data_IF_624235780807
#
_entry.id   IF_624235780807
#
_cell.length_a   1.000
_cell.length_b   1.000
_cell.length_c   1.000
_cell.angle_alpha   90.00
_cell.angle_beta   90.00
_cell.angle_gamma   90.00
#
_symmetry.space_group_name_H-M   'P 1'
#
loop_
_entity.id
_entity.type
_entity.pdbx_description
1 polymer ?
#
# COMPACT_ATOMS: atom_id res chain seq x y z
N UNK A 1 17.36 -8.69 0.93
CA UNK A 1 18.69 -8.04 2.37
C UNK A 1 18.75 -7.05 1.73
N UNK A 2 19.21 -6.84 0.09
CA UNK A 2 19.83 -6.08 -0.63
C UNK A 2 19.10 -4.41 -0.28
N UNK A 3 18.06 -4.01 0.22
CA UNK A 3 17.13 -2.78 0.32
C UNK A 3 16.94 -2.41 1.86
N UNK A 4 17.46 -2.87 2.19
CA UNK A 4 18.12 -2.46 3.59
C UNK A 4 19.05 -1.25 3.61
N UNK A 5 19.35 -0.70 3.78
CA UNK A 5 20.29 -0.13 3.60
C UNK A 5 21.44 0.41 4.73
N UNK A 6 20.98 -0.17 6.32
CA UNK A 6 21.60 0.21 7.32
C UNK A 6 21.83 -1.85 7.78
N UNK A 7 21.72 -2.81 6.54
CA UNK A 7 22.15 -4.10 7.21
C UNK A 7 21.42 -4.77 8.29
N UNK A 8 20.11 -3.63 8.60
CA UNK A 8 19.22 -3.95 10.14
C UNK A 8 18.75 -5.62 10.20
N UNK A 9 18.47 -5.52 8.63
CA UNK A 9 17.30 -7.35 8.64
C UNK A 9 18.48 -8.02 8.31
N UNK A 10 18.41 -9.34 9.06
CA UNK A 10 19.04 -10.27 8.77
C UNK A 10 18.75 -11.39 9.04
N UNK A 11 19.05 -12.70 8.62
CA UNK A 11 18.66 -14.00 8.67
C UNK A 11 19.27 -14.56 10.08
N UNK A 12 18.86 -15.31 10.68
CA UNK A 12 19.44 -15.98 12.03
C UNK A 12 18.62 -17.47 12.30
N UNK A 13 19.09 -18.08 13.00
CA UNK A 13 18.36 -19.51 13.06
C UNK A 13 17.01 -19.82 13.49
N UNK A 14 16.74 -18.32 14.18
CA UNK A 14 15.44 -18.59 14.75
C UNK A 14 14.29 -17.66 13.43
N UNK A 15 14.67 -17.22 12.35
CA UNK A 15 13.88 -16.94 11.51
C UNK A 15 14.54 -15.35 11.33
N UNK A 16 13.79 -14.53 10.44
CA UNK A 16 14.49 -12.92 10.46
C UNK A 16 14.75 -12.13 11.64
N UNK A 17 15.92 -11.83 11.41
CA UNK A 17 16.07 -10.83 13.02
C UNK A 17 16.18 -9.23 12.34
N UNK A 18 15.38 -8.22 13.07
CA UNK A 18 15.81 -7.16 12.79
C UNK A 18 16.41 -6.33 13.88
N UNK A 19 17.39 -5.98 14.23
CA UNK A 19 18.03 -4.83 15.03
C UNK A 19 17.79 -3.85 14.96
N UNK A 20 17.25 -3.32 16.02
CA UNK A 20 16.37 -2.07 16.30
C UNK A 20 17.06 -1.37 16.73
N UNK A 21 18.60 -1.24 16.92
CA UNK A 21 19.73 -0.31 17.26
C UNK A 21 20.06 0.19 15.84
N UNK A 22 20.07 -0.28 14.89
CA UNK A 22 20.35 -0.26 13.67
C UNK A 22 19.34 0.41 12.18
N UNK A 23 18.38 -0.50 13.24
CA UNK A 23 17.32 0.33 12.02
C UNK A 23 16.40 1.70 12.15
N UNK A 24 17.14 2.38 10.94
CA UNK A 24 16.03 3.84 11.39
C UNK A 24 14.72 4.31 11.19
N UNK A 25 14.07 3.01 10.87
CA UNK A 25 12.52 2.96 10.22
C UNK A 25 12.28 3.51 9.29
N UNK A 26 12.79 3.48 8.62
CA UNK A 26 12.54 4.39 6.72
C UNK A 26 11.41 3.63 6.15
N UNK A 27 10.80 2.87 7.21
CA UNK A 27 9.43 1.74 6.62
C UNK A 27 10.21 1.46 4.80
N UNK A 28 10.84 1.51 4.09
CA UNK A 28 11.31 1.59 3.11
C UNK A 28 11.26 -0.49 2.86
N UNK A 29 11.67 -1.51 4.03
CA UNK A 29 11.03 -2.64 3.92
C UNK A 29 9.86 -3.28 3.71
N UNK A 30 8.49 -2.35 3.98
CA UNK A 30 6.81 -2.33 3.99
C UNK A 30 6.82 -2.93 2.59
N UNK A 31 7.33 -1.93 1.45
CA UNK A 31 6.78 -2.22 0.13
C UNK A 31 7.15 -3.36 -0.72
N UNK A 32 8.69 -4.01 -0.29
CA UNK A 32 9.17 -5.13 -0.47
C UNK A 32 8.74 -6.30 -0.66
N UNK A 33 7.69 -6.69 0.78
CA UNK A 33 7.20 -7.51 1.12
C UNK A 33 6.23 -7.44 0.19
N UNK A 34 5.56 -7.78 -0.73
CA UNK A 34 3.88 -7.95 -1.10
C UNK A 34 2.71 -8.42 -0.68
N UNK A 35 3.66 -10.02 0.68
CA UNK A 35 2.63 -10.44 1.67
C UNK A 35 2.39 -10.13 2.85
N UNK A 36 2.86 -8.55 2.93
CA UNK A 36 3.19 -7.59 4.26
C UNK A 36 3.64 -8.44 5.43
N UNK A 37 4.91 -9.32 5.19
CA UNK A 37 5.75 -10.13 6.51
C UNK A 37 5.94 -9.21 6.97
N UNK A 38 6.40 -8.08 6.87
CA UNK A 38 7.06 -7.08 7.82
C UNK A 38 5.90 -5.97 7.96
N UNK A 39 5.91 -5.51 9.37
CA UNK A 39 4.90 -4.67 10.02
C UNK A 39 5.89 -3.43 10.87
N UNK A 40 4.93 -1.92 10.57
CA UNK A 40 5.99 -1.20 11.83
C UNK A 40 4.40 -1.26 12.97
N UNK A 41 5.09 -1.43 14.32
CA UNK A 41 4.23 -0.92 15.33
C UNK A 41 3.78 0.22 15.25
N UNK A 42 2.87 0.41 15.94
CA UNK A 42 1.80 1.90 15.68
C UNK A 42 1.66 2.32 14.48
N UNK A 43 1.69 1.25 13.16
CA UNK A 43 1.26 1.88 11.86
C UNK A 43 -0.15 1.45 11.87
N UNK A 44 -1.38 2.43 11.82
CA UNK A 44 -2.63 2.21 12.24
C UNK A 44 -3.03 2.79 10.51
N UNK A 45 -3.14 2.08 9.29
CA UNK A 45 -3.92 3.20 8.09
C UNK A 45 -5.11 3.75 7.95
N UNK A 46 -5.99 3.28 8.74
CA UNK A 46 -7.47 3.50 8.87
C UNK A 46 -7.24 4.72 9.49
N UNK A 47 -6.43 5.07 10.99
CA UNK A 47 -6.13 5.94 11.73
C UNK A 47 -5.48 7.37 10.85
N UNK A 48 -4.59 6.60 10.16
CA UNK A 48 -4.13 7.86 9.10
C UNK A 48 -5.22 8.56 8.26
N UNK A 49 -5.41 7.61 7.67
CA UNK A 49 -6.39 7.99 6.51
C UNK A 49 -7.65 9.16 7.07
N UNK A 50 -8.14 8.96 8.38
CA UNK A 50 -8.83 9.43 9.57
C UNK A 50 -8.51 11.31 9.74
N UNK A 51 -7.47 10.93 9.87
CA UNK A 51 -6.44 12.32 10.27
C UNK A 51 -6.36 13.25 9.30
N UNK A 52 -5.85 12.69 8.03
CA UNK A 52 -5.96 13.19 6.79
C UNK A 52 -7.33 14.09 6.72
N UNK A 53 -8.03 13.38 6.42
CA UNK A 53 -9.19 13.53 6.00
C UNK A 53 -10.24 14.95 6.54
N UNK A 54 -10.09 14.69 7.77
CA UNK A 54 -10.23 16.44 8.48
C UNK A 54 -10.16 17.33 7.79
N UNK A 55 -8.78 17.56 7.23
CA UNK A 55 -8.35 18.45 6.55
C UNK A 55 -8.82 18.62 5.17
N UNK A 56 -9.13 20.09 3.67
CA UNK A 56 -9.40 20.03 2.45
C UNK A 56 -7.94 19.78 1.94
N UNK A 57 -7.12 20.17 2.05
CA UNK A 57 -5.52 20.13 1.90
C UNK A 57 -4.69 19.35 2.50
N UNK A 58 -4.58 18.08 2.98
CA UNK A 58 -3.78 17.21 4.03
C UNK A 58 -2.31 17.04 3.79
N UNK A 59 -1.68 17.56 4.83
CA UNK A 59 -0.26 17.32 4.10
C UNK A 59 0.02 15.74 5.64
N UNK A 60 0.66 14.78 4.50
CA UNK A 60 1.48 13.86 5.57
C UNK A 60 3.21 13.92 5.63
N UNK A 61 3.43 13.92 6.67
CA UNK A 61 4.70 13.84 6.99
C UNK A 61 5.29 12.79 7.79
N UNK A 62 6.48 13.43 7.95
CA UNK A 62 6.80 12.23 9.23
C UNK A 62 7.61 12.51 10.27
N UNK A 63 8.24 11.42 11.60
CA UNK A 63 8.34 11.26 12.70
C UNK A 63 9.73 12.05 12.61
N UNK A 64 10.38 11.84 11.95
CA UNK A 64 12.06 11.93 12.02
C UNK A 64 12.21 13.55 11.81
N UNK A 65 11.32 14.36 11.37
CA UNK A 65 11.37 16.00 11.39
C UNK A 65 9.82 16.05 11.83
N UNK A 66 10.04 16.17 13.33
CA UNK A 66 9.07 16.83 14.45
C UNK A 66 8.40 18.18 13.83
N UNK A 67 9.14 18.94 13.38
CA UNK A 67 9.06 20.20 13.36
C UNK A 67 8.83 21.22 12.03
N UNK A 68 8.58 20.08 11.45
CA UNK A 68 8.16 19.81 9.46
C UNK A 68 6.23 20.18 9.51
N UNK A 69 5.87 21.04 8.88
CA UNK A 69 4.28 21.02 8.99
C UNK A 69 3.49 19.89 8.14
N UNK A 70 2.96 19.41 8.98
CA UNK A 70 2.01 17.65 8.79
C UNK A 70 0.71 17.85 9.71
N UNK A 71 -0.47 17.17 9.38
CA UNK A 71 -1.64 16.76 9.55
C UNK A 71 -1.62 15.78 10.39
N UNK A 72 -0.55 14.51 9.63
CA UNK A 72 -0.59 13.48 10.50
C UNK A 72 0.69 12.67 9.61
N UNK A 73 1.26 11.85 10.52
CA UNK A 73 2.61 11.62 10.12
C UNK A 73 3.04 10.05 10.24
N UNK A 74 3.68 9.39 9.68
CA UNK A 74 4.15 7.91 9.44
C UNK A 74 5.78 7.90 10.07
N UNK A 75 6.34 7.01 10.31
CA UNK A 75 7.64 6.92 11.26
C UNK A 75 8.96 7.41 10.35
N UNK A 76 8.66 7.12 8.88
CA UNK A 76 8.93 7.50 7.96
C UNK A 76 8.36 7.18 6.58
N UNK A 77 8.56 7.97 5.74
CA UNK A 77 8.09 8.43 4.15
C UNK A 77 8.50 7.45 3.11
N UNK A 78 9.29 6.21 3.78
CA UNK A 78 9.22 5.41 2.29
C UNK A 78 8.78 3.93 2.49
N UNK A 79 7.46 3.85 3.16
CA UNK A 79 6.37 3.17 2.84
C UNK A 79 5.19 3.82 1.58
N UNK A 80 5.49 5.04 1.55
CA UNK A 80 5.03 5.59 -0.16
C UNK A 80 5.54 4.84 -1.46
N UNK A 81 6.57 4.01 -0.85
CA UNK A 81 7.29 3.47 -2.13
C UNK A 81 6.28 2.11 -2.41
N UNK A 82 5.32 1.31 -1.91
CA UNK A 82 4.66 0.68 -1.67
C UNK A 82 3.32 1.38 -2.85
N UNK A 83 3.17 0.82 -4.31
CA UNK A 83 1.94 1.23 -5.29
C UNK A 83 0.89 0.97 -5.12
N UNK A 84 0.19 0.39 -4.42
CA UNK A 84 -1.02 0.00 -3.59
C UNK A 84 -1.27 1.36 -2.98
N UNK A 85 -0.41 1.53 -1.33
CA UNK A 85 -0.44 2.68 -1.05
C UNK A 85 -0.60 4.07 -1.22
N UNK A 86 0.33 4.49 -2.27
CA UNK A 86 0.25 5.55 -3.38
C UNK A 86 -1.36 5.49 -4.12
N UNK A 87 -1.34 4.23 -4.87
CA UNK A 87 -3.01 4.78 -5.46
C UNK A 87 -4.23 4.37 -4.41
N UNK A 88 -4.25 3.91 -3.52
CA UNK A 88 -5.09 4.55 -1.84
C UNK A 88 -5.23 6.05 -1.68
N UNK A 89 -4.31 6.50 -1.95
CA UNK A 89 -4.17 7.80 -1.31
C UNK A 89 -4.94 8.50 -2.60
N UNK A 90 -4.34 8.15 -3.86
CA UNK A 90 -5.13 8.74 -4.52
C UNK A 90 -5.94 8.67 -5.13
N UNK A 91 -7.21 7.37 -4.60
CA UNK A 91 -8.14 7.40 -4.35
C UNK A 91 -9.00 8.09 -3.49
N UNK A 92 -8.72 8.39 -2.30
CA UNK A 92 -9.24 8.89 -1.08
C UNK A 92 -9.08 9.82 -1.02
N UNK A 93 -7.71 10.92 -1.32
CA UNK A 93 -7.68 12.36 -1.95
C UNK A 93 -7.83 13.03 -2.89
N UNK A 94 -9.09 13.24 -3.49
CA UNK A 94 -8.94 13.17 -5.21
C UNK A 94 -8.77 14.31 -5.29
N UNK A 95 -9.36 15.37 -4.33
CA UNK A 95 -9.05 17.12 -4.26
C UNK A 95 -7.65 17.61 -4.28
N UNK A 96 -6.46 16.64 -3.54
CA UNK A 96 -5.28 17.38 -3.26
C UNK A 96 -4.67 16.06 -1.64
N UNK A 97 -3.11 16.14 -1.90
CA UNK A 97 -2.84 15.29 -0.52
C UNK A 97 -1.19 15.96 -0.62
N UNK A 98 -0.88 16.72 -0.02
CA UNK A 98 0.83 16.89 -0.05
C UNK A 98 1.29 16.00 0.64
N UNK A 99 2.19 15.28 0.54
CA UNK A 99 3.72 14.46 0.69
C UNK A 99 4.58 15.19 1.29
N UNK A 100 4.79 15.77 2.30
CA UNK A 100 5.98 16.65 2.69
C UNK A 100 7.05 16.21 2.88
N UNK A 101 8.46 16.00 1.62
CA UNK A 101 9.66 15.60 1.70
C UNK A 101 10.83 16.80 1.88
N UNK A 102 10.03 17.55 2.34
CA UNK A 102 10.94 18.95 2.27
C UNK A 102 12.46 18.96 3.23
N UNK A 103 12.70 18.02 4.13
CA UNK A 103 13.66 17.54 4.72
C UNK A 103 14.08 16.52 4.65
N UNK A 104 14.01 15.74 3.52
CA UNK A 104 14.54 14.33 2.68
C UNK A 104 15.55 14.26 2.21
N UNK A 105 16.50 15.24 1.12
CA UNK A 105 17.15 15.16 0.71
C UNK A 105 18.54 15.15 1.60
N UNK A 106 18.86 15.81 3.03
CA UNK A 106 19.65 15.68 3.60
C UNK A 106 19.14 14.79 5.04
N UNK A 107 18.19 13.76 5.13
CA UNK A 107 18.11 13.30 6.31
C UNK A 107 18.45 11.97 6.10
N UNK A 108 18.79 10.72 7.07
CA UNK A 108 19.75 9.98 6.82
C UNK A 108 18.64 8.96 6.34
N UNK A 109 17.57 9.09 6.33
CA UNK A 109 16.64 8.29 5.25
C UNK A 109 16.09 9.00 4.24
N UNK A 110 17.31 9.47 3.54
CA UNK A 110 16.58 10.12 2.21
C UNK A 110 16.93 8.93 1.00
N UNK A 111 17.90 7.69 1.01
CA UNK A 111 17.55 6.66 0.18
C UNK A 111 16.14 6.33 0.05
N UNK A 112 15.18 6.36 0.38
CA UNK A 112 13.47 6.18 -0.06
C UNK A 112 13.40 7.15 -1.55
N UNK A 113 13.85 8.06 -1.31
CA UNK A 113 13.40 9.50 -2.54
C UNK A 113 13.16 8.76 -3.84
N UNK A 114 14.09 8.10 -4.41
CA UNK A 114 13.70 7.72 -5.86
C UNK A 114 12.47 6.07 -5.74
N UNK A 115 12.61 5.44 -5.29
CA UNK A 115 11.23 4.49 -4.56
C UNK A 115 10.19 5.21 -4.66
N UNK A 116 9.84 6.49 -3.64
CA UNK A 116 8.55 6.88 -3.52
C UNK A 116 8.62 7.63 -4.86
N UNK A 117 9.39 8.35 -5.64
CA UNK A 117 9.23 8.86 -6.73
C UNK A 117 9.27 8.30 -8.03
N UNK A 118 9.50 7.19 -8.00
CA UNK A 118 8.58 5.75 -8.75
C UNK A 118 7.55 5.65 -8.88
N UNK A 119 7.18 5.37 -7.41
CA UNK A 119 5.77 4.66 -7.18
C UNK A 119 4.26 6.07 -7.21
N UNK A 120 5.02 6.80 -7.03
CA UNK A 120 3.83 8.30 -7.56
C UNK A 120 3.91 8.72 -9.17
N UNK A 121 4.59 8.25 -9.75
CA UNK A 121 5.24 8.48 -10.76
C UNK A 121 4.38 7.85 -11.97
N UNK A 122 4.16 6.35 -11.12
CA UNK A 122 2.98 5.70 -11.87
C UNK A 122 1.32 5.92 -11.62
N UNK A 123 1.14 6.86 -11.18
CA UNK A 123 -0.14 6.99 -10.84
C UNK A 123 -0.58 8.12 -11.96
N UNK A 124 0.09 8.48 -12.45
CA UNK A 124 -0.41 9.50 -14.16
C UNK A 124 -0.84 8.35 -15.00
N UNK A 125 -0.68 7.00 -14.81
CA UNK A 125 -1.36 5.58 -15.34
C UNK A 125 -2.53 5.39 -14.97
N UNK A 126 -2.61 4.93 -13.65
CA UNK A 126 -3.00 4.15 -12.53
C UNK A 126 -3.77 4.86 -11.83
N UNK A 127 -4.05 6.40 -12.02
CA UNK A 127 -5.10 7.08 -11.57
C UNK A 127 -4.97 8.67 -12.32
N UNK A 128 -5.10 8.60 -13.88
CA UNK A 128 -5.20 9.98 -14.05
C UNK A 128 -5.57 11.54 -13.66
N UNK A 129 -4.77 12.45 -13.44
CA UNK A 129 -5.80 13.44 -13.15
C UNK A 129 -5.47 13.38 -11.66
N UNK A 130 -4.26 12.48 -10.73
CA UNK A 130 -4.51 12.54 -9.06
C UNK A 130 -4.23 13.55 -8.33
N UNK A 131 -4.31 14.13 -7.42
CA UNK A 131 -4.28 15.21 -7.20
C UNK A 131 -3.24 15.31 -5.82
N UNK A 132 -2.50 13.51 -5.55
CA UNK A 132 -1.19 13.48 -4.94
C UNK A 132 -0.18 14.57 -5.46
N UNK A 133 0.81 15.40 -4.65
CA UNK A 133 1.98 15.84 -4.64
C UNK A 133 3.36 15.54 -4.05
N UNK A 134 4.25 15.24 -4.13
CA UNK A 134 5.88 15.19 -3.54
C UNK A 134 6.18 16.78 -3.57
N UNK A 135 5.82 17.02 -2.43
CA UNK A 135 6.92 18.62 -2.04
C UNK A 135 7.73 18.68 -1.51
N UNK A 136 9.07 18.97 -2.26
CA UNK A 136 10.26 19.24 -1.84
C UNK A 136 10.86 20.10 -1.75
N UNK A 137 10.42 21.21 -1.86
CA UNK A 137 10.55 22.73 -1.54
C UNK A 137 9.55 23.30 -0.57
N UNK A 138 10.23 24.17 0.51
CA UNK A 138 8.86 24.30 1.32
C UNK A 138 8.19 25.92 0.87
N UNK A 139 8.67 26.12 0.05
CA UNK A 139 7.73 27.10 -0.61
C UNK A 139 6.65 26.90 -1.37
N UNK A 140 6.40 25.47 -1.63
CA UNK A 140 5.33 24.48 -2.35
C UNK A 140 4.72 24.32 -1.66
N UNK A 141 4.78 24.09 -0.24
CA UNK A 141 4.06 23.55 0.66
C UNK A 141 2.90 24.59 1.61
N UNK A 142 1.89 23.73 1.05
CA UNK A 142 0.21 24.29 1.32
C UNK A 142 0.59 23.77 2.56
N UNK A 143 0.23 24.20 3.26
CA UNK A 143 -0.35 24.16 5.19
C UNK A 143 -0.86 24.94 5.64
N UNK A 144 -2.11 24.56 5.96
CA UNK A 144 -3.15 25.19 7.06
C UNK A 144 -2.71 24.50 8.91
N UNK A 145 -2.32 25.63 9.48
CA UNK A 145 -2.45 24.52 10.45
C UNK A 145 -4.08 24.79 11.51
N UNK A 146 -4.29 23.52 11.94
CA UNK A 146 -5.72 23.15 12.25
C UNK A 146 -6.16 24.60 13.31
N UNK A 147 -7.02 25.26 12.48
CA UNK A 147 -7.62 26.50 13.18
C UNK A 147 -9.08 26.43 13.65
N UNK A 148 -8.68 25.53 14.87
CA UNK A 148 -9.92 25.33 15.85
C UNK A 148 -9.75 25.54 17.53
N UNK A 149 -9.94 27.17 17.58
CA UNK A 149 -10.11 27.01 19.25
C UNK A 149 -11.45 25.81 19.64
N UNK A 150 -11.20 25.58 20.87
CA UNK A 150 -12.73 24.20 21.45
C UNK A 150 -13.69 24.64 21.79
N UNK A 151 -13.76 25.77 21.10
CA UNK A 151 -15.28 26.53 20.91
C UNK A 151 -16.08 26.15 19.78
N UNK A 152 -15.30 26.90 18.75
CA UNK A 152 -15.43 26.63 17.63
C UNK A 152 -15.31 24.92 16.87
N UNK A 153 -15.03 24.36 17.23
CA UNK A 153 -14.77 23.01 17.38
C UNK A 153 -16.39 22.25 17.25
N UNK A 154 -17.32 22.81 17.94
CA UNK A 154 -18.16 22.11 18.32
C UNK A 154 -19.76 22.81 17.06
N UNK A 155 -19.53 24.16 16.84
CA UNK A 155 -19.97 24.78 15.67
C UNK A 155 -19.56 24.03 14.29
N UNK A 156 -18.09 23.63 14.23
CA UNK A 156 -17.69 23.68 12.96
C UNK A 156 -18.38 22.25 12.45
N UNK A 157 -18.59 21.47 13.69
CA UNK A 157 -18.92 19.59 13.15
C UNK A 157 -20.43 19.62 12.26
N UNK A 158 -21.39 20.73 12.49
CA UNK A 158 -22.67 20.91 12.26
C UNK A 158 -22.83 21.17 10.81
N UNK A 159 -21.96 22.27 10.41
CA UNK A 159 -21.97 22.80 9.03
C UNK A 159 -21.51 22.04 7.62
N UNK A 160 -20.38 21.49 7.76
CA UNK A 160 -19.15 20.88 6.32
C UNK A 160 -20.05 19.89 6.34
N UNK A 161 -20.73 19.79 4.62
CA UNK A 161 -20.78 18.80 4.16
C UNK A 161 -19.58 17.73 3.74
N UNK A 162 -19.50 16.69 4.17
CA UNK A 162 -18.34 15.92 4.56
C UNK A 162 -17.37 15.60 2.87
N UNK A 163 -15.92 16.27 3.49
CA UNK A 163 -15.46 16.10 1.78
C UNK A 163 -15.43 15.01 1.52
N UNK A 164 -15.03 14.81 -0.04
CA UNK A 164 -15.09 13.28 -0.95
C UNK A 164 -14.24 12.43 -0.11
N UNK A 165 -12.66 13.11 0.76
CA UNK A 165 -12.01 12.16 1.51
C UNK A 165 -12.94 11.47 2.74
N UNK A 166 -13.28 12.53 3.67
CA UNK A 166 -14.04 12.30 4.75
C UNK A 166 -14.91 11.27 4.34
N UNK A 167 -15.87 11.27 3.25
CA UNK A 167 -17.01 10.47 3.02
C UNK A 167 -16.75 8.74 2.43
N UNK A 168 -15.50 9.16 1.51
CA UNK A 168 -14.56 7.61 1.49
C UNK A 168 -14.02 7.18 2.89
N UNK A 169 -13.04 7.90 4.05
CA UNK A 169 -12.67 7.12 4.80
C UNK A 169 -13.97 6.57 5.56
N UNK A 170 -15.00 7.09 5.92
CA UNK A 170 -16.38 6.99 6.85
C UNK A 170 -16.64 5.48 5.83
N UNK A 171 -16.47 4.93 4.85
CA UNK A 171 -16.74 3.94 3.36
C UNK A 171 -15.85 2.57 4.26
N UNK A 172 -14.51 3.02 4.30
CA UNK A 172 -13.42 2.38 4.52
C UNK A 172 -13.52 1.85 5.70
N UNK A 173 -14.18 2.70 6.79
CA UNK A 173 -13.77 2.10 7.98
C UNK A 173 -15.31 1.29 8.50
N UNK A 174 -16.55 1.00 7.80
CA UNK A 174 -17.62 0.12 7.86
C UNK A 174 -17.32 -1.28 7.43
N UNK A 175 -17.56 -2.20 8.99
CA UNK A 175 -16.72 -3.35 8.48
C UNK A 175 -17.29 -4.30 7.70
N UNK A 176 -16.68 -5.27 6.60
CA UNK A 176 -17.07 -6.63 7.20
C UNK A 176 -15.94 -7.45 6.92
N UNK A 177 -16.07 -8.56 8.00
CA UNK A 177 -15.77 -9.50 8.54
C UNK A 177 -15.26 -10.04 7.58
N UNK A 178 -14.20 -10.89 6.90
CA UNK A 178 -13.95 -11.61 6.28
C UNK A 178 -13.38 -12.73 6.70
N UNK A 179 -14.06 -13.62 7.26
CA UNK A 179 -13.86 -14.78 8.05
C UNK A 179 -13.16 -15.45 7.07
N UNK A 180 -11.75 -15.54 7.88
CA UNK A 180 -10.67 -16.32 7.34
C UNK A 180 -10.82 -17.64 7.22
N UNK A 181 -10.80 -18.19 6.34
CA UNK A 181 -10.60 -19.73 5.56
C UNK A 181 -9.35 -20.02 6.03
N UNK A 182 -8.61 -20.35 7.47
CA UNK A 182 -7.69 -21.40 7.22
C UNK A 182 -7.00 -19.83 7.67
N UNK A 183 -5.28 -20.25 7.61
CA UNK A 183 -4.48 -19.21 7.48
C UNK A 183 -4.16 -18.17 7.12
N UNK A 184 -5.11 -17.99 5.83
CA UNK A 184 -4.41 -17.20 4.50
C UNK A 184 -5.54 -15.67 5.02
N UNK A 185 -4.54 -14.79 4.42
CA UNK A 185 -4.76 -13.42 4.90
C UNK A 185 -4.59 -12.25 3.86
N UNK A 186 -5.27 -11.29 3.12
CA UNK A 186 -5.12 -9.93 2.44
C UNK A 186 -4.29 -9.18 3.45
N UNK A 187 -3.33 -8.63 2.83
CA UNK A 187 -2.74 -7.78 3.32
C UNK A 187 -3.34 -5.72 3.68
N UNK A 188 -3.21 -5.98 4.77
CA UNK A 188 -4.15 -5.03 4.97
C UNK A 188 -4.39 -3.24 4.05
N UNK A 189 -2.84 -3.35 3.64
CA UNK A 189 -3.17 -2.15 2.38
C UNK A 189 -4.14 -2.36 1.24
N UNK A 190 -3.92 -3.74 0.86
CA UNK A 190 -4.82 -4.49 -0.22
C UNK A 190 -5.90 -4.46 0.21
N UNK A 191 -6.52 -4.96 1.55
CA UNK A 191 -7.86 -4.89 1.67
C UNK A 191 -8.73 -3.66 1.92
N UNK A 192 -7.86 -2.13 2.07
CA UNK A 192 -8.13 -0.93 2.05
C UNK A 192 -8.46 -0.51 0.56
N UNK A 193 -7.16 -0.32 -0.26
CA UNK A 193 -7.27 -0.30 -1.49
C UNK A 193 -8.72 -0.99 -2.40
N UNK A 194 -9.26 -2.16 -1.88
CA UNK A 194 -9.85 -3.03 -2.53
C UNK A 194 -11.16 -1.88 -2.21
N UNK A 195 -11.38 -2.10 -1.04
CA UNK A 195 -12.48 -1.16 -0.81
C UNK A 195 -12.92 0.58 -1.41
N UNK A 196 -11.18 1.11 -1.71
CA UNK A 196 -11.55 2.29 -2.20
C UNK A 196 -11.88 1.96 -3.54
N UNK A 197 -11.42 0.91 -4.46
CA UNK A 197 -11.62 0.92 -5.60
C UNK A 197 -13.16 0.67 -5.99
N UNK A 198 -13.68 -0.37 -4.88
CA UNK A 198 -15.24 -0.62 -5.13
C UNK A 198 -16.01 0.43 -5.11
N UNK A 199 -15.59 1.64 -4.51
CA UNK A 199 -16.22 2.74 -4.26
C UNK A 199 -16.05 3.57 -5.30
N UNK A 200 -14.63 3.24 -6.08
CA UNK A 200 -14.56 4.32 -7.37
C UNK A 200 -15.68 3.81 -8.52
N UNK A 201 -15.39 5.28 -9.62
CA UNK A 201 -16.32 4.74 -10.78
C UNK A 201 -15.75 3.52 -11.95
N UNK A 202 -16.51 2.44 -12.47
CA UNK A 202 -16.83 1.11 -12.86
C UNK A 202 -15.22 1.58 -13.76
N UNK A 203 -15.27 2.82 -14.96
CA UNK A 203 -13.70 2.74 -15.63
C UNK A 203 -12.41 2.75 -15.08
N UNK A 204 -12.52 3.33 -14.09
CA UNK A 204 -11.19 3.43 -13.12
C UNK A 204 -11.09 1.88 -12.03
N UNK A 205 -11.99 1.19 -11.85
CA UNK A 205 -12.11 -0.07 -11.59
C UNK A 205 -11.49 -0.75 -12.32
N UNK A 206 -11.82 -1.08 -13.40
CA UNK A 206 -10.56 -1.72 -14.57
C UNK A 206 -9.46 -1.27 -14.64
N UNK A 207 -9.22 -0.10 -15.01
CA UNK A 207 -7.98 0.91 -15.08
C UNK A 207 -7.31 0.37 -14.01
N UNK A 208 -7.42 0.48 -13.46
CA UNK A 208 -6.52 -0.15 -12.10
C UNK A 208 -6.33 -1.60 -11.64
N UNK A 209 -7.29 -2.03 -11.75
CA UNK A 209 -7.38 -3.62 -11.54
C UNK A 209 -6.50 -4.24 -12.92
N UNK A 210 -6.44 -3.71 -13.96
CA UNK A 210 -5.74 -4.47 -15.23
C UNK A 210 -4.33 -3.92 -14.88
N UNK A 211 -3.62 -2.60 -14.70
CA UNK A 211 -2.46 -2.52 -13.95
C UNK A 211 -1.58 -2.69 -12.87
N UNK A 212 -2.33 -2.46 -11.80
CA UNK A 212 -1.96 -3.08 -10.67
C UNK A 212 -1.83 -4.10 -10.11
N UNK A 213 -2.54 -4.86 -10.48
CA UNK A 213 -2.89 -6.43 -9.68
C UNK A 213 -2.13 -7.40 -10.71
N UNK A 214 -1.63 -8.54 -9.83
CA UNK A 214 -0.73 -9.74 -10.46
C UNK A 214 -1.59 -10.74 -11.75
N UNK A 215 -1.51 -10.93 -12.54
CA UNK A 215 -2.30 -11.71 -13.21
C UNK A 215 -1.38 -13.41 -13.45
N UNK A 216 -2.12 -14.26 -13.62
CA UNK A 216 -2.13 -15.77 -13.66
C UNK A 216 -2.32 -16.42 -14.86
N UNK A 217 -1.86 -17.11 -15.18
CA UNK A 217 -2.53 -18.04 -16.48
C UNK A 217 -1.32 -19.79 -16.27
N UNK A 218 -2.16 -20.67 -16.11
CA UNK A 218 -2.31 -21.33 -16.34
C UNK A 218 -1.65 -22.62 -17.77
N UNK A 219 -0.52 -23.14 -18.08
CA UNK A 219 -0.38 -23.43 -19.09
C UNK A 219 -0.81 -24.96 -19.17
N UNK A 220 -0.53 -25.51 -20.56
CA UNK A 220 -0.95 -27.22 -20.59
C UNK A 220 0.20 -28.13 -19.74
N UNK A 221 0.74 -27.66 -19.35
CA UNK A 221 2.05 -27.90 -18.27
C UNK A 221 1.27 -28.58 -17.04
N UNK A 222 -0.19 -27.72 -16.75
CA UNK A 222 -1.01 -27.99 -15.37
C UNK A 222 -1.46 -29.11 -15.09
N UNK A 223 -1.01 -29.99 -14.22
CA UNK A 223 -1.50 -31.39 -14.24
C UNK A 223 -2.73 -31.37 -13.54
N UNK A 224 -3.36 -30.13 -12.93
CA UNK A 224 -4.13 -29.69 -11.67
C UNK A 224 -3.90 -30.47 -10.50
N UNK A 225 -2.66 -30.21 -9.99
CA UNK A 225 -2.32 -31.04 -8.85
C UNK A 225 -2.69 -30.56 -7.26
N UNK A 226 -2.94 -29.30 -7.52
CA UNK A 226 -3.79 -28.49 -6.84
C UNK A 226 -2.65 -27.57 -5.20
N UNK A 227 -1.33 -27.88 -5.80
CA UNK A 227 -0.65 -27.31 -4.60
C UNK A 227 -0.78 -25.97 -4.39
N UNK A 228 -0.88 -25.14 -5.63
CA UNK A 228 -0.60 -23.65 -5.88
C UNK A 228 -1.97 -23.53 -5.02
N UNK A 229 -2.85 -23.74 -4.36
CA UNK A 229 -4.00 -23.73 -3.39
C UNK A 229 -3.12 -23.39 -2.47
N UNK A 230 -2.41 -24.52 -1.71
CA UNK A 230 -1.95 -24.44 -0.15
C UNK A 230 -0.89 -23.74 -0.32
N UNK A 231 -0.34 -22.61 -1.41
CA UNK A 231 1.27 -22.11 -1.08
C UNK A 231 0.62 -20.81 -1.36
N UNK A 232 -0.67 -20.64 -1.60
CA UNK A 232 -0.98 -19.49 -1.67
C UNK A 232 -1.55 -18.33 -0.59
N UNK A 233 -1.27 -17.12 -0.18
CA UNK A 233 -1.22 -16.70 1.28
C UNK A 233 -2.31 -15.91 1.13
N UNK A 234 -2.88 -15.54 0.33
CA UNK A 234 -4.17 -14.74 0.28
C UNK A 234 -5.31 -15.16 0.02
N UNK A 235 -5.22 -17.12 -0.91
CA UNK A 235 -6.31 -17.63 -1.15
C UNK A 235 -6.62 -16.82 -2.65
N UNK A 236 -5.91 -15.86 -3.43
CA UNK A 236 -6.08 -15.99 -4.76
C UNK A 236 -6.51 -16.99 -5.85
N UNK A 237 -5.82 -18.29 -5.20
CA UNK A 237 -6.14 -19.55 -6.21
C UNK A 237 -6.62 -20.59 -5.28
N UNK A 238 -8.14 -21.09 -5.73
CA UNK A 238 -9.23 -22.01 -4.93
C UNK A 238 -9.71 -22.93 -5.59
N UNK A 239 -10.18 -23.81 -5.49
CA UNK A 239 -10.40 -25.30 -5.59
C UNK A 239 -12.01 -25.04 -6.43
N UNK A 240 -11.71 -25.31 -7.86
CA UNK A 240 -13.15 -25.21 -8.71
C UNK A 240 -13.92 -26.71 -8.62
N UNK A 241 -13.88 -27.35 -7.25
CA UNK A 241 -15.14 -27.83 -6.80
C UNK A 241 -14.77 -29.23 -7.89
N UNK A 242 -14.27 -29.24 -9.00
CA UNK A 242 -14.11 -30.61 -9.77
C UNK A 242 -12.49 -31.26 -9.35
N UNK A 243 -12.51 -32.10 -9.38
CA UNK A 243 -11.59 -33.30 -9.70
C UNK A 243 -11.05 -33.08 -11.26
N UNK A 244 -9.20 -33.21 -11.18
CA UNK A 244 -8.97 -32.76 -12.63
C UNK A 244 -8.96 -31.64 -13.41
N UNK A 245 -9.45 -30.79 -12.93
CA UNK A 245 -9.99 -29.23 -13.25
C UNK A 245 -9.00 -28.71 -13.06
N UNK A 246 -8.69 -27.50 -13.73
CA UNK A 246 -7.74 -26.24 -13.39
C UNK A 246 -8.20 -25.17 -11.66
N UNK A 247 -7.26 -24.81 -11.25
CA UNK A 247 -7.80 -24.28 -10.00
C UNK A 247 -8.63 -22.57 -10.40
N UNK A 248 -9.31 -21.87 -9.86
CA UNK A 248 -9.73 -20.92 -10.40
C UNK A 248 -9.02 -19.78 -9.61
N UNK A 249 -9.13 -18.49 -10.21
CA UNK A 249 -8.00 -17.46 -9.56
C UNK A 249 -9.08 -16.49 -9.45
N UNK A 250 -8.79 -15.32 -8.59
CA UNK A 250 -9.42 -14.14 -7.88
C UNK A 250 -8.02 -13.53 -8.19
N UNK A 251 -7.84 -12.45 -9.27
CA UNK A 251 -7.01 -11.41 -9.87
C UNK A 251 -6.89 -10.53 -8.49
N UNK A 252 -8.09 -9.94 -7.76
CA UNK A 252 -8.27 -8.96 -7.10
C UNK A 252 -7.64 -9.65 -4.94
N UNK A 253 -7.37 -10.15 -5.01
CA UNK A 253 -6.58 -11.33 -3.89
C UNK A 253 -5.03 -11.68 -4.51
N UNK A 254 -4.49 -11.35 -5.37
CA UNK A 254 -3.66 -11.60 -5.84
C UNK A 254 -2.55 -10.84 -5.62
N UNK A 255 -1.18 -10.71 -4.43
CA UNK A 255 -0.32 -9.89 -4.20
C UNK A 255 0.83 -10.24 -4.91
N UNK A 256 1.14 -10.90 -6.10
CA UNK A 256 1.68 -11.15 -7.18
C UNK A 256 3.31 -11.72 -6.06
N UNK A 257 3.18 -12.31 -5.42
CA UNK A 257 4.11 -13.30 -4.35
C UNK A 257 5.25 -14.31 -4.86
N UNK A 258 4.58 -14.94 -6.69
CA UNK A 258 5.38 -15.61 -7.04
C UNK A 258 5.18 -16.76 -5.95
N UNK A 259 4.52 -17.49 -5.56
CA UNK A 259 5.07 -18.46 -4.67
C UNK A 259 4.45 -19.38 -5.20
N UNK A 260 2.74 -19.38 -6.13
CA UNK A 260 2.64 -19.92 -6.90
C UNK A 260 3.32 -20.76 -7.84
N UNK A 261 4.38 -19.99 -8.51
CA UNK A 261 4.89 -20.51 -9.71
C UNK A 261 6.12 -21.47 -8.68
N UNK A 262 6.94 -20.75 -8.12
CA UNK A 262 7.77 -21.04 -7.75
C UNK A 262 8.23 -22.59 -6.90
N UNK A 263 6.62 -22.86 -6.48
CA UNK A 263 6.38 -24.10 -5.73
C UNK A 263 5.78 -25.63 -7.45
N UNK A 264 5.65 -24.64 -8.09
CA UNK A 264 5.04 -25.25 -9.73
C UNK A 264 6.14 -25.75 -10.13
N UNK A 265 6.61 -27.42 -9.75
CA UNK A 265 7.83 -28.66 -10.51
C UNK A 265 7.72 -28.57 -12.17
N UNK A 266 6.40 -28.55 -12.25
CA UNK A 266 6.08 -28.36 -13.72
C UNK A 266 6.02 -27.48 -14.65
N UNK A 267 6.26 -26.31 -14.07
CA UNK A 267 5.79 -24.94 -14.79
C UNK A 267 4.72 -24.60 -15.25
N UNK A 268 3.76 -25.37 -14.73
CA UNK A 268 1.81 -25.15 -15.32
C UNK A 268 1.54 -23.81 -14.74
N UNK A 269 2.33 -23.02 -13.45
CA UNK A 269 1.84 -21.92 -13.18
C UNK A 269 2.52 -20.78 -13.70
N UNK A 270 2.29 -19.22 -14.04
CA UNK A 270 2.71 -18.20 -14.88
C UNK A 270 2.31 -17.60 -13.86
N UNK A 271 2.90 -16.42 -12.85
CA UNK A 271 2.83 -15.01 -12.77
C UNK A 271 3.30 -14.00 -13.39
N UNK A 272 2.37 -12.80 -14.27
CA UNK A 272 2.62 -11.85 -14.75
C UNK A 272 2.50 -10.80 -14.04
N UNK A 273 2.75 -9.99 -13.69
CA UNK A 273 2.36 -8.97 -12.81
C UNK A 273 3.87 -7.68 -13.59
N UNK A 274 2.93 -6.42 -12.98
CA UNK A 274 3.72 -5.49 -13.25
C UNK A 274 5.54 -5.72 -12.87
N UNK A 275 6.20 -5.37 -13.34
CA UNK A 275 7.96 -5.93 -13.19
C UNK A 275 8.35 -5.18 -12.05
N UNK A 276 8.65 -5.92 -11.03
CA UNK A 276 9.71 -5.39 -10.26
C UNK A 276 10.68 -5.26 -11.18
N UNK A 277 11.37 -4.51 -10.58
CA UNK A 277 12.88 -4.01 -11.19
C UNK A 277 13.41 -4.68 -10.34
N UNK A 278 13.72 -5.91 -11.16
CA UNK A 278 15.05 -7.12 -11.20
C UNK A 278 16.32 -5.92 -11.45
N UNK A 279 16.75 -5.56 -10.56
CA UNK A 279 17.94 -5.67 -10.12
C UNK A 279 18.09 -6.65 -9.30
N UNK A 280 18.78 -8.10 -10.14
CA UNK A 280 20.57 -8.70 -9.61
C UNK A 280 20.23 -9.74 -10.89
N UNK A 281 21.65 -8.91 -11.86
CA UNK A 281 22.83 -10.22 -12.75
C UNK A 281 22.09 -11.78 -12.67
#
# INVERSE_FOLDING_TARGET
MDNCPTDAISWGRGGLHIDSGACTQCLACLPVCPTAALTSPGLSLPRLLSDLAEHPLPVLGCNGEPDSDAHARLSCLGYLAHPELMVLFALVFPDGLHLNLTACNECANGHILDSVAAAHGRLKDLVPGHAVRLIRNREELEFQAPSLSRRQFFQFFRERSASAAAAMVGRLQESTEQEPYGNKRVPATRALLLKAIAASPAEKQRTIGDQLFGKISFTSDCSGSKRCIGVCPTGAIQSSGADGKRPMFDQTLCVSCYSCQAFCRNGGVLVSGSKRSQSIA
#
